data_IF_056026172866
#
_entry.id   IF_056026172866
#
_cell.length_a   1.000
_cell.length_b   1.000
_cell.length_c   1.000
_cell.angle_alpha   90.00
_cell.angle_beta   90.00
_cell.angle_gamma   90.00
#
_symmetry.space_group_name_H-M   'P 1'
#
loop_
_entity.id
_entity.type
_entity.pdbx_description
1 polymer ?
#
# COMPACT_ATOMS: atom_id res chain seq x y z
N UNK A 1 19.01 38.09 64.74
CA UNK A 1 17.72 38.41 63.73
C UNK A 1 18.27 37.88 62.64
N UNK A 2 17.62 37.25 61.82
CA UNK A 2 17.82 36.51 60.77
C UNK A 2 17.34 36.77 59.17
N UNK A 3 18.16 37.34 58.29
CA UNK A 3 17.41 37.26 57.10
C UNK A 3 16.51 36.32 56.47
N UNK A 4 15.55 36.12 55.72
CA UNK A 4 15.20 34.63 55.34
C UNK A 4 15.98 34.86 53.73
N UNK A 5 16.58 33.77 54.03
CA UNK A 5 16.06 32.34 52.98
C UNK A 5 15.78 32.83 51.36
N UNK A 6 16.95 32.66 50.57
CA UNK A 6 16.97 32.15 49.10
C UNK A 6 17.07 30.99 48.82
N UNK A 7 15.79 30.10 48.44
CA UNK A 7 16.22 28.68 47.84
C UNK A 7 16.86 28.99 46.56
N UNK A 8 18.23 28.45 46.78
CA UNK A 8 18.82 28.07 44.92
C UNK A 8 17.73 26.98 43.98
N UNK A 9 17.53 27.13 42.44
CA UNK A 9 17.62 26.50 41.97
C UNK A 9 18.25 25.67 41.62
N UNK A 10 19.04 24.41 41.21
CA UNK A 10 19.67 24.27 40.52
C UNK A 10 20.13 23.66 39.07
N UNK A 11 21.27 24.01 38.66
CA UNK A 11 21.26 23.82 36.84
C UNK A 11 20.80 22.67 36.40
N UNK A 12 20.98 22.49 34.78
CA UNK A 12 21.55 21.51 34.01
C UNK A 12 20.42 20.88 33.17
N UNK A 13 20.20 20.86 31.65
CA UNK A 13 21.29 20.76 30.75
C UNK A 13 20.77 21.08 29.56
N UNK A 14 21.40 22.21 29.00
CA UNK A 14 20.97 21.99 27.09
C UNK A 14 22.25 23.08 26.71
N UNK A 15 23.55 22.09 26.50
CA UNK A 15 24.56 22.60 25.52
C UNK A 15 24.29 21.45 24.91
N UNK A 16 24.21 21.77 23.41
CA UNK A 16 25.29 21.83 21.92
C UNK A 16 24.83 21.47 20.87
N UNK A 17 23.92 22.27 20.09
CA UNK A 17 24.56 22.61 18.95
C UNK A 17 24.81 23.86 18.30
N UNK A 18 25.65 24.19 17.59
CA UNK A 18 25.73 24.86 16.33
C UNK A 18 25.33 26.51 15.92
N UNK A 19 26.10 26.94 16.63
CA UNK A 19 26.60 28.74 15.97
C UNK A 19 26.07 28.65 14.65
N UNK A 20 25.43 29.90 14.26
CA UNK A 20 25.95 30.34 13.40
C UNK A 20 24.56 31.18 13.05
N UNK A 21 23.89 32.50 13.61
CA UNK A 21 23.25 33.46 13.21
C UNK A 21 23.12 34.31 12.00
N UNK A 22 22.42 34.64 11.57
CA UNK A 22 22.67 35.43 9.92
C UNK A 22 22.27 36.96 10.42
N UNK A 23 23.31 38.04 10.24
CA UNK A 23 23.14 39.03 10.30
C UNK A 23 21.98 39.59 9.11
N UNK A 24 21.89 40.65 9.75
CA UNK A 24 20.82 41.16 8.38
C UNK A 24 21.36 42.08 7.15
N UNK A 25 21.79 41.69 6.24
CA UNK A 25 21.92 42.95 5.44
C UNK A 25 21.14 43.37 4.95
N UNK A 26 21.02 44.63 4.32
CA UNK A 26 20.06 45.63 3.53
C UNK A 26 20.10 45.30 1.76
N UNK A 27 18.97 45.30 1.66
CA UNK A 27 18.27 45.05 -0.19
C UNK A 27 19.14 45.53 -1.01
N UNK A 28 19.66 44.35 -1.97
CA UNK A 28 20.14 44.87 -3.47
C UNK A 28 18.83 44.19 -4.09
N UNK A 29 18.18 45.29 -4.88
CA UNK A 29 17.81 44.85 -6.00
C UNK A 29 18.33 43.94 -6.80
N UNK A 30 17.59 43.37 -7.97
CA UNK A 30 18.07 42.22 -8.68
C UNK A 30 18.46 41.17 -8.66
N UNK A 31 17.55 39.72 -8.62
CA UNK A 31 17.60 38.41 -9.24
C UNK A 31 16.40 37.91 -9.41
N UNK A 32 15.92 37.99 -10.51
CA UNK A 32 15.05 37.15 -11.11
C UNK A 32 15.76 35.66 -11.08
N UNK A 33 15.16 34.83 -9.76
CA UNK A 33 14.74 33.70 -10.00
C UNK A 33 13.27 33.36 -11.01
N UNK A 34 13.19 32.46 -12.44
CA UNK A 34 12.17 32.11 -12.73
C UNK A 34 11.61 31.02 -11.72
N UNK A 35 10.33 32.04 -11.22
CA UNK A 35 9.89 30.76 -10.50
C UNK A 35 9.57 29.71 -11.10
N UNK A 36 9.27 28.30 -11.30
CA UNK A 36 9.11 27.06 -12.18
C UNK A 36 8.16 27.26 -12.13
N UNK A 37 7.41 26.62 -13.24
CA UNK A 37 5.95 26.63 -13.65
C UNK A 37 5.17 25.27 -12.44
N UNK A 38 4.29 26.12 -11.73
CA UNK A 38 3.12 25.51 -11.34
C UNK A 38 2.49 25.83 -12.13
N UNK A 39 2.18 24.50 -12.62
CA UNK A 39 0.86 24.30 -13.57
C UNK A 39 -0.42 24.83 -12.89
N UNK A 40 -1.29 26.09 -13.74
CA UNK A 40 -2.10 26.88 -13.16
C UNK A 40 -3.06 25.87 -11.83
N UNK A 41 -3.25 26.27 -11.35
CA UNK A 41 -4.53 25.75 -10.08
C UNK A 41 -5.80 26.40 -11.11
N UNK A 42 -6.16 24.91 -11.78
CA UNK A 42 -7.77 25.11 -12.06
C UNK A 42 -8.77 25.72 -11.70
N UNK A 43 -9.68 26.03 -12.42
CA UNK A 43 -10.48 27.06 -12.41
C UNK A 43 -11.53 26.33 -11.39
N UNK A 44 -12.02 24.96 -11.62
CA UNK A 44 -13.07 24.57 -10.83
C UNK A 44 -12.85 24.11 -9.57
N UNK A 45 -11.11 24.00 -9.43
CA UNK A 45 -10.80 24.04 -7.85
C UNK A 45 -10.88 25.18 -7.19
N UNK A 46 -10.57 26.09 -8.05
CA UNK A 46 -10.79 27.80 -7.18
C UNK A 46 -11.85 27.97 -7.05
N UNK A 47 -12.87 27.70 -7.47
CA UNK A 47 -14.44 27.57 -7.35
C UNK A 47 -15.15 26.68 -6.35
N UNK A 48 -14.71 25.82 -6.01
CA UNK A 48 -15.03 25.17 -5.67
C UNK A 48 -14.60 25.44 -3.84
N UNK A 49 -13.31 25.52 -3.61
CA UNK A 49 -12.44 26.19 -2.07
C UNK A 49 -13.15 27.72 -2.21
N UNK A 50 -13.55 28.34 -2.78
CA UNK A 50 -14.48 29.52 -2.85
C UNK A 50 -15.73 29.61 -1.81
N UNK A 51 -16.25 28.12 -2.45
CA UNK A 51 -17.39 27.95 -1.94
C UNK A 51 -17.43 26.90 -0.38
N UNK A 52 -16.32 26.71 -0.38
CA UNK A 52 -15.94 25.95 0.69
C UNK A 52 -15.24 26.83 1.69
N UNK A 53 -14.86 27.55 1.78
CA UNK A 53 -14.54 28.75 2.43
C UNK A 53 -15.85 29.47 3.35
N UNK A 54 -17.00 29.65 1.85
CA UNK A 54 -17.88 30.39 2.29
C UNK A 54 -18.59 29.91 3.49
N UNK A 55 -18.94 28.67 3.00
CA UNK A 55 -19.50 27.73 3.85
C UNK A 55 -19.07 27.63 5.17
N UNK A 56 -17.62 26.89 5.58
CA UNK A 56 -17.00 27.58 7.07
C UNK A 56 -16.95 28.34 7.52
N UNK A 57 -17.31 29.50 6.71
CA UNK A 57 -17.88 30.99 7.74
C UNK A 57 -19.17 31.29 8.29
N UNK A 58 -19.78 30.45 7.16
CA UNK A 58 -21.20 30.70 7.84
C UNK A 58 -21.22 29.23 8.59
N UNK A 59 -20.88 28.24 8.94
CA UNK A 59 -21.17 27.43 10.17
C UNK A 59 -20.03 27.95 11.50
N UNK A 60 -18.97 28.40 11.18
CA UNK A 60 -18.33 28.60 12.37
C UNK A 60 -18.49 29.65 12.63
N UNK A 61 -18.80 30.90 12.28
CA UNK A 61 -19.30 31.88 12.58
C UNK A 61 -18.29 33.31 13.13
N UNK A 62 -18.19 33.93 14.16
CA UNK A 62 -17.24 34.36 14.74
C UNK A 62 -15.42 33.69 15.05
N UNK A 63 -15.84 32.23 15.00
CA UNK A 63 -14.62 31.39 14.90
C UNK A 63 -13.71 31.75 13.91
N UNK A 64 -14.49 31.74 12.79
CA UNK A 64 -14.09 31.44 11.60
C UNK A 64 -13.41 32.95 11.61
N UNK A 65 -13.73 33.70 11.80
CA UNK A 65 -13.27 35.85 11.83
C UNK A 65 -12.08 35.46 12.34
N UNK A 66 -11.90 35.02 13.87
CA UNK A 66 -11.21 35.03 14.73
C UNK A 66 -9.61 33.85 14.41
N UNK A 67 -10.22 32.94 13.63
CA UNK A 67 -8.95 32.20 13.08
C UNK A 67 -8.06 32.48 11.29
N UNK A 68 -8.95 33.15 10.80
CA UNK A 68 -8.17 34.12 9.55
C UNK A 68 -7.73 35.27 9.82
N UNK A 69 -8.60 36.06 11.00
CA UNK A 69 -8.17 37.92 10.93
C UNK A 69 -8.29 38.50 9.48
N UNK A 70 -7.74 37.96 8.79
CA UNK A 70 -8.25 39.48 7.61
C UNK A 70 -8.00 38.94 6.15
N UNK A 71 -8.85 39.88 5.08
CA UNK A 71 -8.70 38.87 3.68
C UNK A 71 -7.54 38.63 2.68
N UNK A 72 -6.28 39.21 3.51
CA UNK A 72 -4.97 38.69 2.70
C UNK A 72 -4.73 36.91 3.56
N UNK A 73 -4.93 36.81 4.84
CA UNK A 73 -4.66 35.54 5.08
C UNK A 73 -5.73 34.82 4.83
N UNK A 74 -7.19 34.88 4.46
CA UNK A 74 -8.17 34.32 3.75
C UNK A 74 -7.30 33.45 2.51
N UNK A 75 -6.69 34.48 1.79
CA UNK A 75 -6.77 34.42 0.20
C UNK A 75 -5.57 33.41 0.04
N UNK A 76 -4.49 33.61 1.46
CA UNK A 76 -3.50 32.71 1.13
C UNK A 76 -3.65 31.43 1.57
N UNK A 77 -4.31 31.43 2.46
CA UNK A 77 -5.43 30.00 3.61
C UNK A 77 -5.93 29.16 1.87
N UNK A 78 -6.86 30.15 1.26
CA UNK A 78 -7.40 29.48 -0.10
C UNK A 78 -6.51 29.13 -0.56
N UNK A 79 -5.57 29.28 -1.24
CA UNK A 79 -4.63 28.66 -2.46
C UNK A 79 -3.86 27.50 -1.29
N UNK A 80 -3.65 27.60 -0.33
CA UNK A 80 -2.87 26.91 0.06
C UNK A 80 -4.25 25.19 0.77
N UNK A 81 -4.82 25.37 0.56
CA UNK A 81 -6.29 24.35 0.24
C UNK A 81 -6.29 24.20 -1.00
N UNK A 82 -6.53 25.22 -2.39
CA UNK A 82 -6.20 24.61 -3.57
C UNK A 82 -5.11 23.51 -3.69
N UNK A 83 -4.01 23.68 -3.44
CA UNK A 83 -3.30 22.94 -3.46
C UNK A 83 -3.27 21.64 -2.85
N UNK A 84 -3.79 21.51 -1.78
CA UNK A 84 -3.45 20.46 -0.51
C UNK A 84 -5.32 19.66 -1.06
N UNK A 85 -6.10 19.91 -1.35
CA UNK A 85 -7.47 19.70 -1.80
C UNK A 85 -7.37 19.28 -3.41
N UNK A 86 -6.13 19.80 -4.30
CA UNK A 86 -6.32 19.35 -5.66
C UNK A 86 -6.42 17.79 -5.71
N UNK A 87 -7.34 17.49 -6.88
CA UNK A 87 -7.31 15.81 -7.17
C UNK A 87 -8.44 14.92 -6.25
N UNK A 88 -8.84 15.68 -5.46
CA UNK A 88 -10.12 15.28 -4.75
C UNK A 88 -11.66 15.57 -5.11
N UNK A 89 -12.57 14.55 -5.25
CA UNK A 89 -14.08 14.92 -6.05
C UNK A 89 -14.92 16.20 -5.23
N UNK A 90 -15.80 16.77 -5.86
CA UNK A 90 -16.28 18.08 -4.53
C UNK A 90 -17.26 16.58 -4.00
N UNK A 91 -17.94 15.67 -4.00
CA UNK A 91 -18.89 14.99 -3.33
C UNK A 91 -17.76 14.44 -1.60
N UNK A 92 -16.23 14.07 -2.37
CA UNK A 92 -15.37 14.18 -0.79
C UNK A 92 -15.42 15.27 -0.08
N UNK A 93 -14.95 16.64 -0.31
CA UNK A 93 -14.88 17.85 -0.01
C UNK A 93 -16.12 18.29 0.72
N UNK A 94 -17.12 17.78 -0.01
CA UNK A 94 -18.39 17.50 0.74
C UNK A 94 -18.73 16.83 2.38
N UNK A 95 -18.44 15.48 1.64
CA UNK A 95 -18.68 14.87 3.35
C UNK A 95 -17.98 15.36 4.08
N UNK A 96 -16.48 15.84 3.83
CA UNK A 96 -15.67 15.81 4.84
C UNK A 96 -15.71 17.45 5.86
N UNK A 97 -16.47 18.06 4.85
CA UNK A 97 -17.12 19.56 5.38
C UNK A 97 -18.49 19.18 6.37
N UNK A 98 -19.52 17.93 5.79
CA UNK A 98 -20.43 17.54 6.66
C UNK A 98 -20.03 16.88 7.68
N UNK A 99 -18.88 16.13 7.96
CA UNK A 99 -18.03 15.67 9.49
C UNK A 99 -17.64 16.66 10.13
N UNK A 100 -16.89 17.49 9.51
CA UNK A 100 -16.14 18.82 10.32
C UNK A 100 -17.31 19.57 11.36
N UNK A 101 -18.29 19.92 10.61
CA UNK A 101 -19.80 20.86 10.59
C UNK A 101 -20.32 19.73 12.22
N UNK A 102 -20.07 18.56 12.18
CA UNK A 102 -21.04 18.09 13.26
C UNK A 102 -19.87 17.53 14.66
N UNK A 103 -18.44 17.49 14.22
CA UNK A 103 -17.21 16.28 15.65
C UNK A 103 -16.64 17.67 15.81
N UNK A 104 -16.48 18.89 15.17
CA UNK A 104 -15.53 20.40 15.33
C UNK A 104 -16.18 21.49 15.68
N UNK A 105 -16.05 21.69 16.99
CA UNK A 105 -15.75 23.29 17.47
C UNK A 105 -15.46 24.64 17.09
N UNK A 106 -14.18 24.41 16.23
CA UNK A 106 -13.36 25.34 15.50
C UNK A 106 -13.34 25.05 14.42
N UNK A 107 -12.94 26.04 12.77
CA UNK A 107 -12.92 25.74 11.84
C UNK A 107 -11.82 24.88 11.90
N UNK A 108 -11.48 24.06 10.99
CA UNK A 108 -10.47 22.90 10.96
C UNK A 108 -9.32 23.68 10.48
N UNK A 109 -8.34 22.99 10.66
CA UNK A 109 -7.08 23.44 10.02
C UNK A 109 -7.04 22.55 8.55
N UNK A 110 -6.09 23.00 6.87
CA UNK A 110 -6.07 21.97 6.39
C UNK A 110 -5.66 20.44 6.64
N UNK A 111 -4.58 20.86 7.79
CA UNK A 111 -3.98 19.15 7.82
C UNK A 111 -4.91 18.35 8.95
N UNK A 112 -5.82 18.90 9.38
CA UNK A 112 -7.29 18.45 9.91
C UNK A 112 -8.04 18.16 9.08
N UNK A 113 -8.98 18.84 8.12
CA UNK A 113 -9.68 18.65 7.14
C UNK A 113 -9.39 17.87 6.19
N UNK A 114 -7.65 17.17 5.79
CA UNK A 114 -7.08 15.87 4.98
C UNK A 114 -8.04 15.08 6.20
N UNK A 115 -7.65 15.11 7.10
CA UNK A 115 -8.30 13.54 7.80
C UNK A 115 -9.57 12.94 7.77
N UNK A 116 -10.33 14.77 7.46
CA UNK A 116 -11.97 13.74 7.03
C UNK A 116 -12.27 13.60 5.93
N UNK A 117 -11.40 13.80 4.91
CA UNK A 117 -11.49 13.79 3.20
C UNK A 117 -11.44 12.19 3.14
N UNK A 118 -11.05 11.01 3.94
CA UNK A 118 -11.00 9.36 3.97
C UNK A 118 -12.52 9.14 4.50
N UNK A 119 -13.34 8.75 3.88
CA UNK A 119 -14.43 8.54 4.57
C UNK A 119 -14.31 7.08 5.47
N UNK A 120 -14.96 6.92 7.03
CA UNK A 120 -14.88 6.12 7.79
C UNK A 120 -15.53 4.68 6.88
N UNK A 121 -14.97 3.71 7.60
CA UNK A 121 -15.01 2.16 6.64
C UNK A 121 -16.53 2.00 6.86
N UNK A 122 -16.94 2.25 7.77
CA UNK A 122 -18.10 1.73 7.88
C UNK A 122 -19.80 2.46 7.24
N UNK A 123 -18.96 3.90 6.49
CA UNK A 123 -19.88 4.69 5.76
C UNK A 123 -19.71 4.05 4.33
N UNK A 124 -18.56 2.97 4.27
CA UNK A 124 -18.19 2.54 3.12
C UNK A 124 -18.92 1.15 2.50
N UNK A 125 -19.66 0.44 3.99
CA UNK A 125 -19.98 -0.51 4.07
C UNK A 125 -18.72 -1.47 4.51
N UNK A 126 -17.58 -1.18 4.58
CA UNK A 126 -16.48 -2.06 5.38
C UNK A 126 -16.13 -2.26 7.09
N UNK A 127 -15.93 -3.32 7.14
CA UNK A 127 -15.49 -3.17 8.63
C UNK A 127 -14.34 -1.81 9.16
N UNK A 128 -15.33 -1.79 10.66
CA UNK A 128 -14.14 -1.27 11.42
C UNK A 128 -12.75 -1.65 11.30
N UNK A 129 -11.78 -0.38 11.17
CA UNK A 129 -10.33 -0.55 11.23
C UNK A 129 -9.93 -1.44 12.60
N UNK A 130 -10.32 -1.57 13.88
CA UNK A 130 -10.34 -2.72 14.34
C UNK A 130 -10.55 -4.18 14.26
N UNK A 131 -11.95 -3.92 14.18
CA UNK A 131 -12.57 -5.72 13.45
C UNK A 131 -11.86 -6.00 12.51
N UNK A 132 -11.14 -5.26 11.33
CA UNK A 132 -10.39 -6.00 10.08
C UNK A 132 -8.88 -6.37 10.46
N UNK A 133 -8.36 -5.42 11.10
CA UNK A 133 -7.53 -6.17 11.82
C UNK A 133 -7.54 -7.37 12.68
N UNK A 134 -8.21 -7.52 13.56
CA UNK A 134 -8.46 -9.18 14.31
C UNK A 134 -8.96 -9.81 13.09
N UNK A 135 -9.40 -9.50 12.12
CA UNK A 135 -9.68 -10.63 11.28
C UNK A 135 -8.44 -11.10 10.37
N UNK A 136 -7.96 -9.93 10.10
CA UNK A 136 -6.51 -10.35 9.52
C UNK A 136 -5.42 -11.20 10.28
N UNK A 137 -5.69 -10.83 11.67
CA UNK A 137 -4.61 -11.58 12.49
C UNK A 137 -5.53 -13.04 12.65
N UNK A 138 -6.54 -13.36 12.77
CA UNK A 138 -7.24 -14.64 12.41
C UNK A 138 -6.77 -15.55 11.13
N UNK A 139 -7.25 -14.73 10.05
CA UNK A 139 -7.20 -15.45 9.20
C UNK A 139 -5.28 -15.83 8.39
N UNK A 140 -4.63 -14.59 8.90
CA UNK A 140 -3.22 -15.08 8.77
C UNK A 140 -2.17 -16.39 8.54
N UNK A 141 -3.19 -17.40 9.24
CA UNK A 141 -2.52 -18.76 9.15
C UNK A 141 -2.76 -19.57 8.02
N UNK A 142 -3.84 -18.91 7.04
CA UNK A 142 -4.42 -19.69 5.54
C UNK A 142 -5.25 -18.59 4.77
N UNK A 143 -4.31 -17.55 4.80
CA UNK A 143 -4.88 -16.67 4.03
C UNK A 143 -6.09 -16.92 2.70
N UNK A 144 -5.10 -17.51 1.95
CA UNK A 144 -5.80 -18.39 0.30
C UNK A 144 -7.11 -19.03 0.60
N UNK A 145 -7.40 -19.71 2.10
CA UNK A 145 -8.57 -20.47 2.25
C UNK A 145 -9.51 -20.06 3.20
N UNK A 146 -9.20 -18.65 3.79
CA UNK A 146 -10.13 -17.60 4.94
C UNK A 146 -11.12 -16.81 3.91
N UNK A 147 -12.37 -17.09 4.32
CA UNK A 147 -13.60 -15.89 3.86
C UNK A 147 -13.25 -15.03 4.37
N UNK A 148 -12.49 -14.05 3.56
CA UNK A 148 -12.48 -12.00 3.89
C UNK A 148 -13.85 -11.36 3.73
N UNK A 149 -14.23 -10.52 4.95
CA UNK A 149 -15.19 -9.70 4.95
C UNK A 149 -15.37 -8.85 3.78
N UNK A 150 -13.79 -8.30 3.43
CA UNK A 150 -13.75 -7.73 2.01
C UNK A 150 -12.70 -7.50 1.68
N UNK A 151 -12.27 -7.47 -0.15
CA UNK A 151 -10.90 -7.68 -0.23
C UNK A 151 -9.96 -6.18 0.34
N UNK A 152 -10.57 -5.50 1.05
CA UNK A 152 -9.70 -3.73 1.34
C UNK A 152 -9.06 -4.70 2.74
N UNK A 153 -9.60 -5.71 3.21
CA UNK A 153 -9.07 -6.02 4.47
C UNK A 153 -8.32 -7.27 3.76
N UNK A 154 -8.16 -8.25 3.39
CA UNK A 154 -7.56 -9.30 2.75
C UNK A 154 -5.64 -8.40 2.23
N UNK A 155 -6.58 -7.80 1.42
CA UNK A 155 -5.08 -6.76 0.59
C UNK A 155 -4.46 -6.21 1.67
N UNK A 156 -4.85 -5.10 3.09
CA UNK A 156 -4.26 -5.07 4.18
C UNK A 156 -3.62 -5.69 4.51
N UNK A 157 -3.85 -6.84 5.18
CA UNK A 157 -3.61 -8.34 5.83
C UNK A 157 -2.17 -8.41 4.88
N UNK A 158 -1.98 -8.70 3.12
CA UNK A 158 -0.92 -9.17 2.36
C UNK A 158 -0.11 -8.34 2.62
N UNK A 159 -0.60 -6.91 2.63
CA UNK A 159 0.30 -5.44 2.70
C UNK A 159 1.49 -5.46 4.19
N UNK A 160 0.81 -5.76 5.13
CA UNK A 160 1.14 -5.87 6.37
C UNK A 160 2.12 -7.09 6.58
N UNK A 161 2.12 -8.10 5.36
CA UNK A 161 2.44 -9.07 5.93
C UNK A 161 1.76 -10.64 7.09
N UNK A 162 1.53 -11.52 6.33
CA UNK A 162 0.59 -12.97 7.19
C UNK A 162 1.28 -13.57 7.99
N UNK A 163 2.47 -13.18 7.78
CA UNK A 163 3.37 -13.76 8.87
C UNK A 163 3.71 -13.09 10.22
N UNK A 164 4.02 -11.62 9.99
CA UNK A 164 4.15 -10.22 10.77
C UNK A 164 3.01 -10.70 11.82
N UNK A 165 1.16 -10.61 10.84
CA UNK A 165 0.28 -10.38 11.67
C UNK A 165 0.19 -11.95 12.94
N UNK A 166 0.91 -12.66 12.20
CA UNK A 166 0.85 -14.32 13.17
C UNK A 166 1.86 -14.39 14.50
N UNK A 167 3.09 -14.06 13.91
CA UNK A 167 4.06 -13.93 14.67
C UNK A 167 4.52 -12.85 15.62
N UNK A 168 4.32 -11.74 15.41
CA UNK A 168 4.54 -10.13 16.01
C UNK A 168 3.64 -9.70 16.88
N UNK A 169 3.53 -9.31 17.85
CA UNK A 169 2.87 -8.36 19.14
C UNK A 169 2.26 -6.92 18.45
N UNK A 170 1.10 -6.95 19.08
CA UNK A 170 0.39 -6.15 18.62
C UNK A 170 0.89 -4.68 18.00
N UNK A 171 1.50 -4.34 18.98
CA UNK A 171 2.47 -3.06 19.01
C UNK A 171 3.20 -2.77 17.69
N UNK A 172 3.49 -3.65 16.90
CA UNK A 172 4.52 -3.83 16.20
C UNK A 172 3.38 -3.51 14.45
N UNK A 173 2.63 -5.24 14.59
CA UNK A 173 1.65 -4.91 13.09
C UNK A 173 0.57 -3.96 13.60
N UNK A 174 0.16 -3.29 14.37
CA UNK A 174 -0.92 -2.27 14.26
C UNK A 174 -0.91 -1.29 13.32
N UNK A 175 0.08 -0.42 14.01
CA UNK A 175 0.40 0.44 13.11
C UNK A 175 0.66 0.40 11.68
N UNK A 176 1.57 -0.51 11.13
CA UNK A 176 1.33 -1.01 9.80
C UNK A 176 0.25 -1.19 9.18
N UNK A 177 -0.75 -2.11 9.78
CA UNK A 177 -1.79 -2.36 9.69
C UNK A 177 -2.96 -1.28 9.13
N UNK A 178 -3.08 -0.91 10.03
CA UNK A 178 -3.98 0.75 10.22
C UNK A 178 -3.86 1.48 9.52
N UNK A 179 -2.31 1.92 8.80
CA UNK A 179 -2.13 2.26 7.03
C UNK A 179 -2.69 1.78 6.06
N UNK A 180 -2.04 0.34 5.61
CA UNK A 180 -2.25 -0.33 5.08
C UNK A 180 -3.54 -0.54 4.87
N UNK A 181 -4.41 -0.45 5.73
CA UNK A 181 -5.94 -0.43 5.75
C UNK A 181 -6.41 0.59 5.37
N UNK A 182 -6.31 1.88 5.77
CA UNK A 182 -6.67 3.32 5.24
C UNK A 182 -6.09 4.11 3.99
N UNK A 183 -5.36 3.44 3.50
CA UNK A 183 -5.05 3.35 2.20
C UNK A 183 -6.25 3.14 0.69
N UNK A 184 -5.98 1.62 1.43
CA UNK A 184 -6.74 0.88 0.61
C UNK A 184 -8.41 1.30 0.95
N UNK A 185 -9.04 2.27 1.92
CA UNK A 185 -10.42 2.80 2.67
C UNK A 185 -10.48 4.05 1.27
N UNK A 186 -9.40 4.96 1.03
CA UNK A 186 -9.21 5.74 0.69
C UNK A 186 -9.50 5.26 -0.83
N UNK A 187 -8.97 4.56 -1.85
CA UNK A 187 -9.00 4.12 -2.86
C UNK A 187 -10.17 3.82 -3.05
N UNK A 188 -11.08 2.81 -2.08
CA UNK A 188 -12.41 2.23 -2.26
C UNK A 188 -13.25 3.31 -2.47
N UNK A 189 -13.19 4.83 -1.25
CA UNK A 189 -14.03 5.91 -1.55
C UNK A 189 -13.50 6.89 -2.55
N UNK A 190 -13.07 6.38 -3.42
CA UNK A 190 -12.17 6.84 -5.06
C UNK A 190 -13.15 6.19 -5.77
N UNK A 191 -13.87 5.33 -5.24
CA UNK A 191 -14.73 4.20 -6.34
C UNK A 191 -13.87 3.37 -7.24
N UNK A 192 -12.48 2.78 -6.64
CA UNK A 192 -11.61 1.50 -7.18
C UNK A 192 -12.23 -0.05 -6.41
N UNK A 193 -12.34 -0.39 -7.23
CA UNK A 193 -12.71 -1.82 -7.27
C UNK A 193 -11.89 -2.55 -7.18
N UNK A 194 -11.62 -2.59 -5.54
CA UNK A 194 -9.88 -3.95 -4.76
C UNK A 194 -10.23 -5.13 -5.68
N UNK A 195 -9.46 -5.69 -6.60
CA UNK A 195 -9.15 -7.00 -7.43
C UNK A 195 -7.62 -8.25 -5.91
N UNK A 196 -8.04 -8.96 -5.50
CA UNK A 196 -7.58 -9.77 -5.01
C UNK A 196 -7.36 -10.69 -6.46
N UNK A 197 -5.68 -10.48 -6.20
CA UNK A 197 -5.38 -11.46 -7.81
C UNK A 197 -4.63 -12.60 -7.21
N UNK A 198 -5.88 -14.06 -7.41
CA UNK A 198 -5.58 -15.41 -6.86
C UNK A 198 -4.92 -15.77 -7.76
N UNK A 199 -3.32 -15.85 -7.12
CA UNK A 199 -1.86 -16.60 -7.96
C UNK A 199 -2.58 -17.82 -8.92
N UNK A 200 -2.24 -17.65 -10.18
CA UNK A 200 -3.03 -18.69 -11.18
C UNK A 200 -2.05 -20.05 -10.89
N UNK A 201 -2.80 -20.98 -10.53
CA UNK A 201 -1.96 -22.12 -10.30
C UNK A 201 -1.20 -22.11 -11.53
N UNK A 202 0.70 -22.69 -10.56
CA UNK A 202 1.44 -23.02 -11.96
C UNK A 202 0.57 -24.22 -12.46
N UNK A 203 0.64 -24.54 -13.95
CA UNK A 203 0.11 -25.06 -14.69
C UNK A 203 0.96 -26.66 -13.90
N UNK A 204 -0.14 -27.74 -14.00
CA UNK A 204 0.17 -29.03 -13.61
C UNK A 204 1.62 -29.64 -14.34
N UNK A 205 2.32 -29.77 -13.01
CA UNK A 205 3.26 -30.49 -14.06
C UNK A 205 3.15 -31.51 -15.05
N UNK A 206 3.97 -31.52 -16.38
CA UNK A 206 3.14 -32.45 -17.01
C UNK A 206 4.19 -33.82 -17.10
N UNK A 207 3.13 -34.36 -15.77
CA UNK A 207 4.10 -36.38 -15.54
C UNK A 207 3.89 -36.93 -16.82
N UNK A 208 2.67 -36.45 -17.69
CA UNK A 208 1.79 -37.37 -18.51
C UNK A 208 3.62 -37.42 -19.83
N UNK A 209 4.22 -36.78 -20.06
CA UNK A 209 4.88 -37.43 -21.06
C UNK A 209 5.86 -38.70 -20.66
N UNK A 210 6.13 -38.63 -19.55
CA UNK A 210 7.07 -39.73 -18.95
C UNK A 210 6.04 -40.75 -18.82
N UNK A 211 5.09 -40.80 -17.83
CA UNK A 211 4.29 -41.99 -18.00
C UNK A 211 3.66 -42.73 -19.83
N UNK A 212 3.49 -41.74 -20.57
CA UNK A 212 3.04 -42.31 -21.90
C UNK A 212 4.35 -42.82 -22.62
N UNK A 213 5.55 -42.43 -22.46
CA UNK A 213 7.26 -43.15 -22.78
C UNK A 213 6.91 -44.09 -21.70
N UNK A 214 6.78 -44.53 -20.69
CA UNK A 214 7.16 -46.03 -19.90
C UNK A 214 6.05 -46.37 -20.63
N UNK A 215 4.94 -46.06 -20.95
CA UNK A 215 3.64 -47.48 -21.28
C UNK A 215 3.79 -47.79 -22.59
N UNK A 216 4.80 -46.91 -23.71
CA UNK A 216 4.97 -47.46 -25.46
C UNK A 216 5.79 -48.66 -25.04
N UNK A 217 7.17 -47.70 -23.67
CA UNK A 217 8.54 -49.31 -23.43
C UNK A 217 7.41 -50.35 -23.18
N UNK A 218 6.85 -50.65 -22.02
CA UNK A 218 6.75 -51.39 -21.59
C UNK A 218 5.97 -52.33 -22.69
N UNK A 219 4.58 -51.85 -23.51
CA UNK A 219 4.16 -52.88 -24.62
C UNK A 219 4.75 -53.11 -25.97
N UNK A 220 6.30 -52.31 -25.98
CA UNK A 220 7.17 -52.98 -26.84
C UNK A 220 8.64 -54.00 -26.04
N UNK A 221 7.98 -54.43 -25.11
CA UNK A 221 8.00 -55.33 -23.99
C UNK A 221 9.55 -55.41 -23.70
N UNK A 222 9.93 -53.82 -22.81
CA UNK A 222 10.62 -53.75 -21.77
C UNK A 222 9.70 -53.80 -20.64
N UNK A 223 11.08 -54.36 -19.78
CA UNK A 223 10.08 -54.91 -17.95
C UNK A 223 10.14 -53.11 -17.73
N UNK A 224 8.85 -53.14 -16.65
CA UNK A 224 8.91 -51.68 -15.46
C UNK A 224 10.22 -51.15 -15.12
N UNK A 225 11.17 -51.90 -14.28
CA UNK A 225 12.35 -51.50 -13.83
C UNK A 225 12.93 -50.37 -14.68
N UNK A 226 13.13 -51.16 -15.49
CA UNK A 226 14.13 -50.42 -17.23
C UNK A 226 13.46 -49.10 -17.64
N UNK A 227 12.06 -49.23 -18.10
CA UNK A 227 11.39 -48.81 -18.29
C UNK A 227 11.50 -46.92 -18.02
N UNK A 228 11.45 -46.75 -16.30
CA UNK A 228 11.44 -45.81 -16.21
C UNK A 228 12.73 -44.93 -15.99
N UNK A 229 13.62 -45.66 -15.68
CA UNK A 229 15.07 -44.93 -16.15
C UNK A 229 15.52 -44.92 -17.44
N UNK A 230 14.91 -45.39 -18.64
CA UNK A 230 14.92 -45.00 -20.14
C UNK A 230 14.29 -43.47 -20.24
N UNK A 231 12.88 -43.47 -19.48
CA UNK A 231 11.88 -42.05 -19.31
C UNK A 231 12.27 -40.62 -18.81
N UNK A 232 13.43 -41.36 -17.52
CA UNK A 232 13.99 -40.12 -16.77
C UNK A 232 14.26 -39.23 -17.35
N UNK A 233 15.13 -39.13 -18.38
CA UNK A 233 15.39 -37.71 -19.68
C UNK A 233 14.53 -36.94 -19.83
N UNK A 234 12.99 -36.92 -19.78
CA UNK A 234 11.88 -36.43 -20.10
C UNK A 234 11.58 -35.42 -18.47
N UNK A 235 12.52 -35.58 -17.47
CA UNK A 235 12.14 -34.67 -15.97
C UNK A 235 13.27 -33.95 -16.60
N UNK A 236 14.01 -33.61 -17.56
CA UNK A 236 15.15 -32.69 -17.83
C UNK A 236 14.86 -31.63 -18.64
N UNK A 237 15.11 -30.48 -18.66
CA UNK A 237 14.83 -29.32 -19.16
C UNK A 237 14.52 -29.21 -20.79
N UNK A 238 13.50 -29.61 -21.84
CA UNK A 238 13.30 -29.18 -22.90
C UNK A 238 14.55 -28.59 -23.84
N UNK A 239 14.80 -29.39 -24.55
CA UNK A 239 15.94 -28.77 -25.19
C UNK A 239 17.64 -28.16 -24.71
N UNK A 240 17.72 -28.56 -23.65
CA UNK A 240 19.20 -28.33 -22.06
C UNK A 240 20.58 -29.40 -22.97
N UNK A 241 21.41 -29.39 -23.38
CA UNK A 241 22.81 -30.22 -23.32
C UNK A 241 22.75 -31.81 -22.54
N UNK A 242 21.90 -31.32 -21.45
CA UNK A 242 22.01 -32.53 -20.28
C UNK A 242 20.89 -33.39 -20.71
N UNK A 243 19.78 -32.86 -21.09
CA UNK A 243 18.45 -34.07 -21.93
C UNK A 243 18.95 -34.43 -23.00
N UNK A 244 19.40 -33.92 -24.01
CA UNK A 244 20.12 -34.92 -25.15
C UNK A 244 21.17 -36.17 -24.50
N UNK A 245 22.11 -35.85 -23.63
CA UNK A 245 23.01 -37.18 -23.15
C UNK A 245 22.46 -37.97 -22.68
N UNK A 246 21.03 -37.69 -22.17
CA UNK A 246 20.65 -38.63 -21.26
C UNK A 246 19.56 -39.70 -21.99
N UNK A 247 18.71 -39.09 -23.01
CA UNK A 247 18.49 -39.39 -24.36
C UNK A 247 18.86 -40.48 -25.17
N UNK A 248 20.60 -39.72 -25.58
CA UNK A 248 21.16 -41.04 -26.19
C UNK A 248 21.05 -41.98 -25.97
N UNK A 249 21.90 -42.51 -24.53
CA UNK A 249 22.00 -43.09 -23.50
C UNK A 249 21.27 -44.05 -23.19
N UNK A 250 20.26 -43.72 -23.31
CA UNK A 250 18.57 -44.72 -23.22
C UNK A 250 18.26 -44.96 -24.49
N UNK A 251 18.49 -43.99 -25.29
CA UNK A 251 18.61 -45.14 -27.02
C UNK A 251 19.43 -45.89 -27.32
N UNK A 252 20.73 -45.48 -26.66
CA UNK A 252 21.70 -46.61 -26.94
C UNK A 252 20.98 -48.31 -25.88
N UNK A 253 20.51 -47.82 -24.92
CA UNK A 253 20.23 -48.85 -23.97
C UNK A 253 18.66 -49.72 -24.70
N UNK A 254 18.28 -48.69 -25.13
CA UNK A 254 17.00 -49.62 -25.75
C UNK A 254 17.41 -50.37 -27.22
N UNK A 255 18.83 -49.64 -28.17
CA UNK A 255 18.86 -50.85 -28.98
C UNK A 255 19.97 -51.77 -28.37
N UNK A 256 20.62 -51.95 -27.42
CA UNK A 256 20.82 -53.15 -27.01
C UNK A 256 20.75 -54.05 -26.50
N UNK A 257 19.05 -54.22 -26.38
CA UNK A 257 17.92 -54.32 -25.32
C UNK A 257 17.17 -54.96 -26.99
N UNK A 258 17.04 -54.70 -27.78
CA UNK A 258 16.96 -55.53 -29.35
C UNK A 258 15.43 -54.65 -29.38
N UNK A 259 15.02 -53.18 -29.37
CA UNK A 259 13.71 -52.58 -29.02
C UNK A 259 14.13 -51.82 -30.11
N UNK A 260 13.49 -51.95 -30.99
CA UNK A 260 13.56 -50.87 -31.74
C UNK A 260 12.15 -49.45 -32.27
N UNK A 261 12.55 -48.74 -30.73
CA UNK A 261 11.71 -47.31 -30.78
C UNK A 261 12.35 -46.10 -30.81
N UNK A 262 12.39 -45.28 -31.35
CA UNK A 262 12.80 -44.15 -31.21
C UNK A 262 12.55 -43.22 -30.15
N UNK A 263 13.37 -42.80 -29.34
CA UNK A 263 12.75 -42.05 -28.43
C UNK A 263 12.52 -40.79 -28.81
N UNK A 264 10.99 -40.16 -27.63
CA UNK A 264 11.24 -38.62 -28.51
C UNK A 264 11.77 -37.51 -27.62
N UNK A 265 12.00 -36.12 -28.25
CA UNK A 265 12.97 -35.24 -27.84
C UNK A 265 12.45 -34.77 -26.60
#
# INVERSE_FOLDING_TARGET
>A
MSAPNEPKTPQRVLTLLGKNGPRFAKPSETSGTQTGNASPLDHDTKLLINMLFARLHHIYTHRFESAYGDETTIGQAKREWAFSLAGYSRERIEYALERCKLELAWPPTIAEFCRYLIPRPEDLGLPTTREAYLEACQKSHAPLQAHWSHAAVHLAARNTGHFALRSEPERNTWPAFQKAYSDLVARVADGEELVVETAHALPEPDLSAEERLVEQLKAAGVEKTVAYPLAYYLEKPAGSPVRARYRDRAQEKLKALGVELTLPD
#
